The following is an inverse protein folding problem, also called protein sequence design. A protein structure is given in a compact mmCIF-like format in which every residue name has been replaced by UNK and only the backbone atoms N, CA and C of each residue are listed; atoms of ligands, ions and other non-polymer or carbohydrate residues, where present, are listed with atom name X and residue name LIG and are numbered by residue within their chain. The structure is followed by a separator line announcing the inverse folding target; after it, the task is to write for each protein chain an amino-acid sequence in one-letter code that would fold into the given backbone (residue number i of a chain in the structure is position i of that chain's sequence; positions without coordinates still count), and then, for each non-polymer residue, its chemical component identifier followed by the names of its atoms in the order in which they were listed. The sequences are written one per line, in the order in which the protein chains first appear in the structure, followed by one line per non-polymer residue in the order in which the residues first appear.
data_IF_366357030836
#
_entry.id   IF_366357030836
#
_cell.length_a   1.000
_cell.length_b   1.000
_cell.length_c   1.000
_cell.angle_alpha   90.00
_cell.angle_beta   90.00
_cell.angle_gamma   90.00
#
_symmetry.space_group_name_H-M   'P 1'
#
loop_
_entity.id
_entity.type
_entity.pdbx_description
1 polymer ?
#
# COMPACT_ATOMS: atom_id res chain seq x y z
N UNK A 1 37.87 28.30 -34.11
CA UNK A 1 36.79 27.40 -32.82
C UNK A 1 35.72 28.19 -33.41
N UNK A 2 35.06 27.96 -34.32
CA UNK A 2 33.68 28.59 -34.80
C UNK A 2 32.71 28.60 -34.23
N UNK A 3 31.75 29.89 -34.38
CA UNK A 3 30.21 29.63 -33.78
C UNK A 3 29.13 28.96 -34.09
N UNK A 4 29.36 28.10 -35.39
CA UNK A 4 28.71 27.39 -35.70
C UNK A 4 28.95 26.17 -35.04
N UNK A 5 29.77 26.16 -34.49
CA UNK A 5 30.22 24.38 -33.45
C UNK A 5 29.97 25.23 -32.15
N UNK A 6 29.81 25.80 -31.69
CA UNK A 6 29.29 26.39 -30.32
C UNK A 6 27.68 25.74 -30.34
N UNK A 7 27.06 26.29 -31.59
CA UNK A 7 25.86 26.67 -31.91
C UNK A 7 25.05 25.25 -31.69
N UNK A 8 26.07 24.11 -32.69
CA UNK A 8 25.42 22.85 -33.12
C UNK A 8 25.56 21.93 -31.78
N UNK A 9 26.97 22.07 -30.44
CA UNK A 9 26.98 21.67 -29.33
C UNK A 9 26.25 22.24 -28.41
N UNK A 10 25.67 22.94 -28.25
CA UNK A 10 24.52 24.12 -26.70
C UNK A 10 23.38 23.12 -27.53
N UNK A 11 22.76 23.20 -29.10
CA UNK A 11 21.34 22.27 -29.26
C UNK A 11 21.41 21.09 -29.17
N UNK A 12 23.13 20.23 -29.23
CA UNK A 12 22.83 19.20 -28.48
C UNK A 12 22.61 18.62 -27.09
N UNK A 13 23.14 19.55 -26.58
CA UNK A 13 23.35 19.43 -24.79
C UNK A 13 22.16 19.62 -24.51
N UNK A 14 21.17 20.89 -24.97
CA UNK A 14 19.99 21.37 -24.72
C UNK A 14 18.71 20.38 -25.26
N UNK A 15 18.93 19.71 -26.09
CA UNK A 15 18.30 18.22 -26.56
C UNK A 15 18.07 17.17 -25.48
N UNK A 16 19.89 17.04 -25.21
CA UNK A 16 19.71 15.89 -24.31
C UNK A 16 19.50 15.83 -22.53
N UNK A 17 19.34 17.36 -22.37
CA UNK A 17 18.78 18.17 -21.07
C UNK A 17 17.33 17.46 -21.07
N UNK A 18 16.30 18.38 -22.28
CA UNK A 18 15.00 18.29 -22.28
C UNK A 18 14.95 16.57 -22.18
N UNK A 19 15.66 15.71 -23.23
CA UNK A 19 15.59 14.27 -22.80
C UNK A 19 15.38 13.52 -21.35
N UNK A 20 16.58 13.82 -20.81
CA UNK A 20 16.94 13.73 -19.47
C UNK A 20 15.50 14.25 -18.36
N UNK A 21 15.26 15.32 -18.24
CA UNK A 21 13.85 16.21 -18.21
C UNK A 21 12.84 15.29 -18.13
N UNK A 22 12.50 14.83 -19.78
CA UNK A 22 11.33 14.44 -19.72
C UNK A 22 11.26 12.64 -19.11
N UNK A 23 12.47 11.77 -19.31
CA UNK A 23 12.95 10.82 -18.69
C UNK A 23 12.68 10.95 -16.99
N UNK A 24 12.64 11.69 -16.52
CA UNK A 24 12.61 12.17 -15.60
C UNK A 24 11.17 12.26 -14.71
N UNK A 25 10.60 13.32 -14.98
CA UNK A 25 9.22 12.89 -15.09
C UNK A 25 8.14 12.26 -15.29
N UNK A 26 8.85 11.57 -16.99
CA UNK A 26 8.22 10.17 -16.63
C UNK A 26 8.13 9.12 -15.63
N UNK A 27 9.38 8.66 -15.01
CA UNK A 27 9.52 7.90 -13.98
C UNK A 27 9.24 8.36 -12.37
N UNK A 28 8.93 9.70 -12.21
CA UNK A 28 8.46 10.36 -11.49
C UNK A 28 6.77 10.13 -11.21
N UNK A 29 6.11 9.74 -12.34
CA UNK A 29 5.06 9.80 -12.95
C UNK A 29 4.09 8.31 -12.50
N UNK A 30 5.58 7.46 -12.83
CA UNK A 30 5.19 5.85 -12.40
C UNK A 30 5.48 5.76 -11.16
N UNK A 31 6.55 6.30 -10.08
CA UNK A 31 6.33 5.77 -9.51
C UNK A 31 5.39 6.47 -8.41
N UNK A 32 4.67 7.68 -8.69
CA UNK A 32 3.53 8.34 -8.00
C UNK A 32 2.48 7.54 -8.31
N UNK A 33 2.17 6.87 -10.00
CA UNK A 33 0.99 5.92 -10.11
C UNK A 33 1.47 4.30 -9.03
N UNK A 34 2.46 3.79 -9.01
CA UNK A 34 2.77 2.82 -8.33
C UNK A 34 2.42 3.14 -6.52
N UNK A 35 2.39 4.15 -6.21
CA UNK A 35 2.19 4.52 -4.84
C UNK A 35 0.39 4.56 -4.13
N UNK A 36 -0.03 4.95 -5.78
CA UNK A 36 -1.52 4.83 -5.76
C UNK A 36 -1.67 4.04 -5.64
N UNK A 37 -1.16 3.43 -6.65
CA UNK A 37 -1.68 1.34 -6.57
C UNK A 37 -1.74 0.85 -5.02
N UNK A 38 -0.65 0.78 -4.22
CA UNK A 38 -0.64 0.43 -3.12
C UNK A 38 -1.70 0.89 -1.85
N UNK A 39 -1.26 2.27 -2.02
CA UNK A 39 -2.45 2.83 -1.18
C UNK A 39 -4.09 2.31 -1.30
N UNK A 40 -4.32 2.14 -2.61
CA UNK A 40 -5.94 1.24 -3.20
C UNK A 40 -5.78 0.28 -2.43
N UNK A 41 -4.49 -0.60 -2.33
CA UNK A 41 -4.45 -2.33 -1.80
C UNK A 41 -4.54 -1.96 -0.27
N UNK A 42 -3.76 -0.79 0.36
CA UNK A 42 -4.33 -0.49 1.72
C UNK A 42 -5.78 -0.55 2.25
N UNK A 43 -6.08 0.22 1.49
CA UNK A 43 -7.56 0.61 2.33
C UNK A 43 -8.21 -0.02 2.04
N UNK A 44 -8.57 -1.38 0.94
CA UNK A 44 -8.93 -2.46 0.73
C UNK A 44 -8.90 -3.77 1.43
N UNK A 45 -7.58 -3.79 2.52
CA UNK A 45 -7.43 -4.49 3.31
C UNK A 45 -7.79 -3.76 4.67
N UNK A 46 -7.45 -2.46 4.71
CA UNK A 46 -8.50 -1.32 6.12
C UNK A 46 -9.85 -1.74 6.24
N UNK A 47 -10.52 -1.89 4.99
CA UNK A 47 -11.91 -2.57 4.79
C UNK A 47 -12.11 -3.95 5.45
N UNK A 48 -11.99 -4.74 4.87
CA UNK A 48 -11.59 -6.29 5.14
C UNK A 48 -11.52 -6.12 6.62
N UNK A 49 -10.21 -5.35 7.44
CA UNK A 49 -10.57 -5.98 8.61
C UNK A 49 -11.56 -4.99 9.29
N UNK A 50 -11.91 -4.16 8.93
CA UNK A 50 -13.17 -3.21 9.73
C UNK A 50 -14.33 -4.22 9.77
N UNK A 51 -14.53 -5.35 8.14
CA UNK A 51 -15.72 -6.20 8.85
C UNK A 51 -15.44 -7.30 9.08
N UNK A 52 -14.29 -7.83 9.53
CA UNK A 52 -13.43 -8.89 10.27
C UNK A 52 -14.09 -8.21 11.83
N UNK A 53 -13.18 -7.27 11.99
CA UNK A 53 -13.61 -6.95 13.79
C UNK A 53 -15.10 -7.06 13.64
N UNK A 54 -15.98 -6.57 13.10
CA UNK A 54 -17.53 -6.39 13.44
C UNK A 54 -17.72 -7.81 13.42
N UNK A 55 -17.63 -8.97 12.92
CA UNK A 55 -17.80 -10.23 12.41
C UNK A 55 -18.00 -10.76 14.22
N UNK A 56 -16.55 -10.44 14.48
CA UNK A 56 -15.84 -11.01 16.32
C UNK A 56 -17.16 -10.34 16.80
N UNK A 57 -17.21 -9.12 16.85
CA UNK A 57 -17.85 -8.73 17.80
C UNK A 57 -19.00 -8.96 17.80
N UNK A 58 -19.46 -9.03 16.62
CA UNK A 58 -21.25 -9.85 16.43
C UNK A 58 -21.59 -11.07 17.25
N UNK A 59 -20.41 -11.86 16.69
CA UNK A 59 -20.41 -13.53 17.49
C UNK A 59 -19.59 -13.40 19.00
N UNK A 60 -19.27 -12.29 19.12
CA UNK A 60 -18.98 -12.07 20.52
C UNK A 60 -20.44 -11.96 21.79
N UNK A 61 -20.97 -11.11 21.16
CA UNK A 61 -22.22 -10.43 21.47
C UNK A 61 -23.31 -11.58 21.25
N UNK A 62 -23.76 -12.48 20.24
CA UNK A 62 -24.19 -13.71 19.79
C UNK A 62 -24.18 -14.54 21.14
N UNK A 63 -22.83 -15.02 20.97
CA UNK A 63 -22.31 -15.95 22.64
C UNK A 63 -23.18 -15.92 23.53
N UNK A 64 -22.67 -14.60 24.45
CA UNK A 64 -23.27 -13.71 25.34
C UNK A 64 -24.57 -13.94 25.35
N UNK A 65 -25.34 -13.51 24.60
CA UNK A 65 -26.70 -13.43 24.59
C UNK A 65 -27.40 -14.83 24.17
N UNK A 66 -26.74 -15.68 24.18
CA UNK A 66 -27.04 -17.53 24.23
C UNK A 66 -26.50 -17.78 25.57
N UNK A 67 -26.23 -17.11 26.77
CA UNK A 67 -25.98 -17.15 27.85
C UNK A 67 -24.74 -17.88 28.35
N UNK A 68 -23.72 -17.99 27.16
CA UNK A 68 -22.65 -18.45 27.81
C UNK A 68 -21.50 -17.52 28.42
N UNK A 69 -20.67 -18.16 29.13
CA UNK A 69 -19.93 -17.55 30.20
C UNK A 69 -18.92 -16.32 29.12
N UNK A 70 -18.36 -14.97 29.69
CA UNK A 70 -17.57 -14.65 28.93
C UNK A 70 -16.16 -15.24 28.46
N UNK A 71 -15.40 -16.11 29.66
CA UNK A 71 -14.53 -16.74 29.16
C UNK A 71 -14.69 -17.71 27.88
N UNK A 72 -15.69 -18.31 27.53
CA UNK A 72 -16.07 -19.00 26.45
C UNK A 72 -15.47 -18.43 25.64
N UNK A 73 -16.08 -17.63 25.02
CA UNK A 73 -15.55 -16.75 24.20
C UNK A 73 -14.46 -16.31 23.76
N UNK A 74 -13.46 -16.84 24.15
CA UNK A 74 -12.07 -16.89 24.09
C UNK A 74 -11.60 -18.26 23.24
N UNK A 75 -12.28 -19.38 23.43
CA UNK A 75 -12.40 -20.31 23.16
C UNK A 75 -13.52 -20.78 21.84
N UNK A 76 -14.08 -20.29 21.34
CA UNK A 76 -14.91 -20.15 20.15
C UNK A 76 -14.35 -20.30 19.30
N UNK A 77 -14.30 -21.39 18.42
CA UNK A 77 -13.42 -21.72 17.02
C UNK A 77 -13.91 -20.86 16.03
N UNK A 78 -14.81 -19.97 16.18
CA UNK A 78 -14.90 -19.31 14.68
C UNK A 78 -14.25 -17.81 14.98
N UNK A 79 -14.62 -17.43 16.45
CA UNK A 79 -13.73 -16.18 17.27
C UNK A 79 -11.90 -16.45 16.52
N UNK A 80 -11.38 -17.91 16.83
CA UNK A 80 -10.27 -17.95 16.74
C UNK A 80 -9.59 -17.85 15.40
N UNK A 81 -10.69 -18.24 14.69
CA UNK A 81 -10.47 -18.62 12.83
C UNK A 81 -10.47 -17.00 12.25
N UNK A 82 -11.37 -16.07 12.78
CA UNK A 82 -11.50 -14.46 12.30
C UNK A 82 -10.21 -13.53 12.58
N UNK A 83 -10.30 -14.15 14.01
CA UNK A 83 -8.59 -13.47 14.88
C UNK A 83 -7.41 -13.78 14.02
N UNK A 84 -7.26 -14.76 13.47
CA UNK A 84 -6.26 -15.36 12.40
C UNK A 84 -6.35 -14.62 10.71
N UNK A 85 -7.62 -14.74 10.28
CA UNK A 85 -7.48 -14.16 9.57
C UNK A 85 -7.40 -12.22 9.15
N UNK A 86 -7.61 -11.79 10.42
CA UNK A 86 -7.22 -10.49 10.90
C UNK A 86 -5.66 -9.98 11.05
N UNK A 87 -5.16 -11.51 11.79
CA UNK A 87 -3.65 -11.24 11.39
C UNK A 87 -2.55 -11.48 10.75
N UNK A 88 -3.38 -12.49 9.28
CA UNK A 88 -2.80 -12.66 7.88
C UNK A 88 -3.19 -11.35 7.32
N UNK A 89 -4.16 -10.71 7.43
CA UNK A 89 -4.67 -9.19 6.41
C UNK A 89 -3.65 -8.27 7.23
N UNK A 90 -3.69 -7.88 8.86
CA UNK A 90 -2.21 -7.19 8.73
C UNK A 90 -1.04 -7.06 8.95
N UNK A 91 -0.67 -8.76 8.51
CA UNK A 91 0.99 -9.43 8.12
C UNK A 91 1.00 -8.07 6.57
N UNK A 92 -0.13 -8.52 5.68
CA UNK A 92 -0.34 -8.10 4.22
C UNK A 92 -0.10 -6.73 4.27
N UNK A 93 -0.69 -5.98 5.06
CA UNK A 93 -0.98 -4.65 4.85
C UNK A 93 0.31 -3.92 5.60
N UNK A 94 1.24 -4.91 6.25
CA UNK A 94 2.12 -4.32 6.89
C UNK A 94 3.42 -4.33 5.77
N UNK A 95 3.15 -5.57 5.14
CA UNK A 95 4.09 -5.90 3.60
C UNK A 95 3.62 -4.63 2.94
N UNK A 96 2.75 -4.40 2.56
CA UNK A 96 2.53 -3.02 1.18
C UNK A 96 2.87 -1.42 2.20
N UNK A 97 2.84 -1.50 3.09
CA UNK A 97 3.97 -0.13 4.15
C UNK A 97 5.57 -0.14 3.95
N UNK A 98 6.07 -1.81 3.70
CA UNK A 98 7.41 -1.87 3.35
C UNK A 98 7.27 -1.31 2.15
N UNK A 99 6.41 -1.87 1.28
CA UNK A 99 6.89 -1.23 -0.46
C UNK A 99 6.76 0.11 -0.56
N UNK A 100 5.73 1.04 0.05
CA UNK A 100 5.49 2.37 0.19
C UNK A 100 7.01 2.50 0.08
N UNK A 101 7.48 2.56 1.69
CA UNK A 101 8.69 2.57 1.74
C UNK A 101 9.93 2.52 0.86
N UNK A 102 9.95 1.42 -0.04
CA UNK A 102 10.56 1.02 -1.21
C UNK A 102 10.95 1.92 -2.15
N UNK A 103 9.03 2.14 -2.92
CA UNK A 103 9.09 2.85 -3.58
C UNK A 103 9.32 4.33 -3.57
N UNK A 104 9.37 5.33 -2.52
CA UNK A 104 9.85 6.39 -1.82
C UNK A 104 11.25 6.44 -1.79
N UNK A 105 12.08 5.28 -1.67
CA UNK A 105 14.02 5.30 -1.87
C UNK A 105 14.40 5.59 -3.35
N UNK A 106 13.30 4.91 -3.84
CA UNK A 106 13.50 4.58 -5.60
C UNK A 106 13.82 5.75 -6.24
N UNK A 107 12.97 7.45 -6.12
CA UNK A 107 12.44 8.52 -6.33
C UNK A 107 13.25 9.53 -5.86
#
# INVERSE_FOLDING_TARGET
MGLLQRLKHDLKVGMATLRLGTAQVANRALAETELLRIRLAIRKLDQQLGELHRDVGERAVNLREGGEPAERVLYDAEIGRLVKEIQELKEARGTFESEIVEVRSEV
#
